data_IF_317428757804
#
_entry.id   IF_317428757804
#
_cell.length_a   1.000
_cell.length_b   1.000
_cell.length_c   1.000
_cell.angle_alpha   90.00
_cell.angle_beta   90.00
_cell.angle_gamma   90.00
#
_symmetry.space_group_name_H-M   'P 1'
#
loop_
_entity.id
_entity.type
_entity.pdbx_description
1 polymer ?
#
# COMPACT_ATOMS: atom_id res chain seq x y z
N UNK A 1 -25.63 -2.18 -11.49
CA UNK A 1 -24.97 -2.08 -10.12
C UNK A 1 -23.54 -1.57 -11.09
N UNK A 2 -22.99 -0.26 -10.42
CA UNK A 2 -21.38 -0.38 -10.86
C UNK A 2 -20.47 -0.29 -9.99
N UNK A 3 -20.02 -1.39 -9.21
CA UNK A 3 -19.14 -1.73 -8.44
C UNK A 3 -17.98 -0.89 -8.98
N UNK A 4 -17.62 0.77 -8.37
CA UNK A 4 -16.35 1.13 -8.77
C UNK A 4 -15.55 1.31 -7.77
N UNK A 5 -14.42 0.88 -8.02
CA UNK A 5 -12.94 0.46 -6.97
C UNK A 5 -13.01 1.84 -6.25
N UNK A 6 -12.83 2.27 -4.70
CA UNK A 6 -12.84 3.29 -4.47
C UNK A 6 -11.38 3.69 -4.10
N UNK A 7 -10.87 4.76 -4.85
CA UNK A 7 -9.57 5.73 -5.04
C UNK A 7 -8.92 5.84 -3.80
N UNK A 8 -9.47 5.62 -2.71
CA UNK A 8 -8.61 6.36 -1.43
C UNK A 8 -8.16 4.93 -1.14
N UNK A 9 -9.07 3.93 -1.03
CA UNK A 9 -8.40 2.74 -0.47
C UNK A 9 -7.07 2.41 -1.66
N UNK A 10 -7.07 2.39 -2.88
CA UNK A 10 -5.96 2.00 -3.72
C UNK A 10 -4.44 2.87 -3.35
N UNK A 11 -5.48 4.41 -3.17
CA UNK A 11 -4.03 5.27 -2.71
C UNK A 11 -3.16 4.62 -1.49
N UNK A 12 -3.81 4.38 -0.48
CA UNK A 12 -3.70 3.94 0.92
C UNK A 12 -2.55 2.55 0.71
N UNK A 13 -3.10 1.73 -0.57
CA UNK A 13 -1.98 0.59 -1.04
C UNK A 13 -0.60 1.43 -1.79
N UNK A 14 -1.40 2.13 -2.22
CA UNK A 14 0.28 2.45 -3.28
C UNK A 14 1.06 3.54 -2.48
N UNK A 15 0.56 4.18 -1.04
CA UNK A 15 1.62 4.85 -0.28
C UNK A 15 3.02 3.86 -0.24
N UNK A 16 3.68 5.00 -0.78
CA UNK A 16 5.38 4.50 -0.95
C UNK A 16 5.65 3.45 -2.16
N UNK A 17 5.29 3.49 -3.11
CA UNK A 17 5.32 2.72 -3.92
C UNK A 17 5.49 3.04 -5.39
N UNK A 18 6.30 3.20 -5.77
CA UNK A 18 6.30 4.21 -7.15
C UNK A 18 5.22 3.84 -8.70
N UNK A 19 4.52 4.67 -8.90
CA UNK A 19 3.41 4.82 -9.81
C UNK A 19 3.76 3.23 -11.25
N UNK A 20 5.04 3.42 -11.43
CA UNK A 20 5.60 2.76 -12.45
C UNK A 20 5.40 1.59 -12.79
N UNK A 21 6.21 0.90 -10.86
CA UNK A 21 5.98 -0.02 -10.54
C UNK A 21 4.75 -0.71 -10.37
N UNK A 22 3.78 0.32 -9.88
CA UNK A 22 2.07 -0.61 -10.22
C UNK A 22 1.80 -0.97 -11.64
N UNK A 23 1.91 0.31 -12.06
CA UNK A 23 1.59 0.14 -13.55
C UNK A 23 2.28 -1.26 -14.42
N UNK A 24 3.52 -1.58 -14.11
CA UNK A 24 4.08 -3.15 -14.31
C UNK A 24 2.79 -3.89 -13.99
N UNK A 25 2.57 -4.00 -12.75
CA UNK A 25 2.13 -5.29 -11.81
C UNK A 25 1.36 -5.46 -12.42
N UNK A 26 -0.10 -4.29 -12.12
CA UNK A 26 -1.73 -3.88 -13.35
C UNK A 26 -1.16 -4.48 -14.66
N UNK A 27 -0.20 -4.20 -15.20
CA UNK A 27 0.30 -4.50 -16.72
C UNK A 27 -0.61 -3.15 -17.69
N UNK A 28 -0.89 -2.03 -17.02
CA UNK A 28 -1.30 -0.75 -17.45
C UNK A 28 -0.36 0.38 -18.04
N UNK A 29 -0.77 1.12 -18.49
CA UNK A 29 -0.29 2.58 -18.62
C UNK A 29 -0.05 3.51 -17.23
N UNK A 30 1.18 4.38 -16.75
CA UNK A 30 0.89 4.86 -15.85
C UNK A 30 0.20 5.59 -15.23
N UNK A 31 0.04 6.00 -16.52
CA UNK A 31 -0.65 7.60 -16.64
C UNK A 31 -2.64 7.25 -16.44
N UNK A 32 -2.70 5.94 -16.86
CA UNK A 32 -4.24 5.24 -16.84
C UNK A 32 -4.31 4.86 -15.18
N UNK A 33 -3.25 4.85 -14.60
CA UNK A 33 -3.26 3.95 -13.10
C UNK A 33 -3.60 5.64 -12.42
N UNK A 34 -2.48 6.69 -13.09
CA UNK A 34 -2.80 8.31 -12.15
C UNK A 34 -4.27 8.48 -12.15
N UNK A 35 -4.91 8.29 -13.21
CA UNK A 35 -6.36 8.92 -13.75
C UNK A 35 -7.00 8.01 -13.03
N UNK A 36 -6.64 6.91 -12.74
CA UNK A 36 -7.55 6.44 -11.68
C UNK A 36 -7.64 6.64 -9.64
N UNK A 37 -6.13 7.03 -9.82
CA UNK A 37 -5.89 7.32 -7.95
C UNK A 37 -6.05 8.84 -8.04
N UNK A 38 -6.52 9.54 -9.21
CA UNK A 38 -6.71 10.78 -8.97
C UNK A 38 -8.23 10.87 -9.15
N UNK A 39 -8.87 10.14 -9.51
CA UNK A 39 -10.53 10.12 -9.97
C UNK A 39 -11.29 10.75 -11.23
N UNK A 40 -10.08 10.97 -11.66
CA UNK A 40 -10.44 11.30 -12.93
C UNK A 40 -10.85 10.23 -13.97
N UNK A 41 -10.57 9.01 -14.26
CA UNK A 41 -11.48 8.03 -14.81
C UNK A 41 -12.00 6.99 -14.03
N UNK A 42 -13.12 6.00 -14.46
CA UNK A 42 -13.66 4.92 -13.07
C UNK A 42 -12.78 3.45 -13.54
N UNK A 43 -12.11 3.48 -11.77
CA UNK A 43 -11.43 2.76 -11.94
C UNK A 43 -12.29 1.34 -11.38
N UNK A 44 -11.43 -0.09 -12.02
CA UNK A 44 -12.45 -1.07 -11.89
C UNK A 44 -12.14 -1.65 -10.73
N UNK A 45 -13.49 -2.33 -9.79
CA UNK A 45 -13.92 -2.85 -8.82
C UNK A 45 -12.56 -4.00 -8.29
N UNK A 46 -12.07 -4.89 -9.01
CA UNK A 46 -10.94 -5.77 -8.86
C UNK A 46 -9.16 -4.95 -8.21
N UNK A 47 -9.33 -3.85 -9.03
CA UNK A 47 -7.86 -2.87 -8.51
C UNK A 47 -7.68 -2.42 -7.09
N UNK A 48 -8.67 -2.18 -6.39
CA UNK A 48 -8.44 -1.82 -4.95
C UNK A 48 -8.26 -3.31 -4.09
N UNK A 49 -8.75 -4.24 -4.62
CA UNK A 49 -8.67 -5.82 -4.31
C UNK A 49 -7.55 -6.16 -4.57
N UNK A 50 -7.06 -6.55 -4.98
CA UNK A 50 -5.60 -7.13 -6.20
C UNK A 50 -4.66 -6.25 -5.35
N UNK A 51 -4.59 -4.68 -5.04
CA UNK A 51 -4.10 -3.99 -4.31
C UNK A 51 -3.57 -4.55 -2.65
N UNK A 52 -4.88 -5.03 -2.51
CA UNK A 52 -5.00 -4.98 -1.08
C UNK A 52 -4.46 -6.48 -0.67
N UNK A 53 -4.43 -7.19 -2.18
CA UNK A 53 -3.90 -8.96 -1.80
C UNK A 53 -2.22 -8.84 -1.85
N UNK A 54 -1.89 -7.94 -2.80
CA UNK A 54 -0.43 -7.88 -2.98
C UNK A 54 0.61 -6.86 -1.60
N UNK A 55 -0.67 -5.93 -1.23
CA UNK A 55 0.12 -5.59 0.43
C UNK A 55 0.39 -6.58 1.40
N UNK A 56 -0.63 -7.90 1.38
CA UNK A 56 -0.74 -8.50 2.70
C UNK A 56 0.24 -9.41 2.35
N UNK A 57 0.15 -9.96 1.13
CA UNK A 57 1.31 -10.46 0.63
C UNK A 57 3.14 -10.32 1.07
N UNK A 58 2.98 -9.22 0.92
CA UNK A 58 4.04 -7.89 1.15
C UNK A 58 4.51 -8.20 2.80
N UNK A 59 3.19 -7.56 3.24
CA UNK A 59 3.64 -7.28 4.74
C UNK A 59 3.87 -9.18 5.29
N UNK A 60 3.36 -9.98 4.79
CA UNK A 60 3.30 -11.55 5.39
C UNK A 60 5.15 -11.89 5.48
N UNK A 61 5.33 -11.45 3.68
CA UNK A 61 6.88 -11.76 3.51
C UNK A 61 7.63 -11.15 4.42
N UNK A 62 7.83 -9.75 4.73
CA UNK A 62 8.55 -9.05 5.85
C UNK A 62 7.98 -9.48 6.81
N UNK A 63 6.95 -9.85 7.69
CA UNK A 63 7.35 -11.02 8.74
C UNK A 63 7.68 -11.84 8.81
N UNK A 64 7.95 -12.59 7.58
CA UNK A 64 8.51 -14.09 7.66
C UNK A 64 10.16 -14.10 7.66
N UNK A 65 10.95 -12.87 7.08
CA UNK A 65 11.66 -12.35 6.83
C UNK A 65 12.42 -11.82 8.20
N UNK A 66 11.32 -11.83 9.34
CA UNK A 66 11.87 -10.95 10.48
C UNK A 66 11.84 -9.51 10.80
N UNK A 67 11.83 -8.99 9.38
CA UNK A 67 11.66 -7.41 8.87
C UNK A 67 10.35 -6.83 9.73
N UNK A 68 10.46 -5.72 10.78
CA UNK A 68 9.92 -5.12 11.39
C UNK A 68 8.50 -4.00 10.30
N UNK A 69 7.23 -4.53 9.82
CA UNK A 69 6.66 -3.95 8.96
C UNK A 69 5.77 -3.23 9.56
N UNK A 70 6.26 -1.95 10.17
CA UNK A 70 4.98 -0.59 10.88
C UNK A 70 5.05 -1.10 12.33
N UNK A 71 5.91 -0.43 12.84
CA UNK A 71 6.17 0.35 13.86
C UNK A 71 6.03 1.67 13.53
N UNK A 72 5.49 2.66 14.27
CA UNK A 72 6.39 4.40 14.29
C UNK A 72 7.36 4.01 14.74
N UNK A 73 8.23 5.21 14.37
CA UNK A 73 9.87 5.48 15.34
C UNK A 73 9.23 5.25 16.78
N UNK A 74 9.64 4.43 17.60
CA UNK A 74 9.66 4.59 18.92
C UNK A 74 10.62 5.08 19.57
N UNK A 75 10.53 6.82 18.82
CA UNK A 75 11.38 7.68 19.93
C UNK A 75 10.58 8.33 21.10
N UNK A 76 11.07 7.10 21.83
CA UNK A 76 9.98 7.19 23.67
C UNK A 76 10.18 6.42 24.18
N UNK A 77 11.24 5.71 24.04
CA UNK A 77 12.07 4.83 25.33
C UNK A 77 13.39 4.70 25.56
N UNK A 78 13.90 6.18 26.04
CA UNK A 78 15.05 6.12 26.16
C UNK A 78 14.70 5.49 27.29
N UNK A 79 15.34 5.04 27.98
CA UNK A 79 16.37 4.37 28.55
C UNK A 79 16.00 4.86 30.50
N UNK A 80 15.33 4.23 31.27
CA UNK A 80 15.67 4.37 32.57
C UNK A 80 15.38 3.04 33.06
N UNK A 81 16.84 1.98 33.04
CA UNK A 81 17.47 0.65 33.42
C UNK A 81 17.54 1.17 35.49
N UNK A 82 17.36 0.42 35.80
CA UNK A 82 17.37 1.11 37.56
C UNK A 82 18.02 0.73 38.11
N UNK A 83 18.81 1.42 38.98
CA UNK A 83 19.69 1.37 40.05
C UNK A 83 18.98 1.52 41.37
N UNK A 84 18.95 0.76 42.55
CA UNK A 84 18.67 0.85 43.84
C UNK A 84 17.85 0.76 44.46
#
# INVERSE_FOLDING_TARGET
MRNCGNPEQAAAYCNGVPIEIIARRLRRHPRTVRDWLTGRRKMPWWVPELLQLQHEAAVRSLREMGIPHGAPPRGSSIISEPDR
#
